data_IF_484434858211
#
_entry.id   IF_484434858211
#
_cell.length_a   1.000
_cell.length_b   1.000
_cell.length_c   1.000
_cell.angle_alpha   90.00
_cell.angle_beta   90.00
_cell.angle_gamma   90.00
#
_symmetry.space_group_name_H-M   'P 1'
#
loop_
_entity.id
_entity.type
_entity.pdbx_description
1 polymer ?
#
# COMPACT_ATOMS: atom_id res chain seq x y z
N UNK A 1 -0.37 15.16 -7.47
CA UNK A 1 -1.05 13.75 -7.02
C UNK A 1 -2.07 14.42 -5.91
N UNK A 2 -3.00 13.34 -5.71
CA UNK A 2 -3.94 13.57 -4.62
C UNK A 2 -3.94 13.42 -3.52
N UNK A 3 -4.24 13.87 -2.43
CA UNK A 3 -3.72 13.64 -1.04
C UNK A 3 -5.14 12.77 -0.43
N UNK A 4 -4.93 11.97 -0.17
CA UNK A 4 -6.41 11.65 0.57
C UNK A 4 -6.87 12.50 1.44
N UNK A 5 -8.30 12.80 1.89
CA UNK A 5 -9.00 13.27 2.74
C UNK A 5 -9.49 12.93 3.78
N UNK A 6 -9.57 11.28 3.90
CA UNK A 6 -9.54 9.97 5.33
C UNK A 6 -8.97 8.87 4.42
N UNK A 7 -8.91 8.22 5.61
CA UNK A 7 -8.42 6.40 5.72
C UNK A 7 -9.48 5.57 4.87
N UNK A 8 -10.58 5.99 4.83
CA UNK A 8 -11.81 5.22 4.37
C UNK A 8 -12.04 5.14 2.58
N UNK A 9 -10.80 6.15 1.92
CA UNK A 9 -10.42 6.03 0.74
C UNK A 9 -9.28 5.16 -0.22
N UNK A 10 -8.92 4.27 1.43
CA UNK A 10 -7.59 3.92 0.84
C UNK A 10 -7.65 2.49 1.25
N UNK A 11 -6.76 1.57 0.57
CA UNK A 11 -6.62 0.13 0.30
C UNK A 11 -5.17 -0.03 1.57
N UNK A 12 -4.15 1.11 1.23
CA UNK A 12 -3.19 1.10 2.13
C UNK A 12 -2.44 2.23 2.51
N UNK A 13 -2.26 2.72 3.42
CA UNK A 13 -1.23 3.65 3.96
C UNK A 13 0.02 3.44 5.00
N UNK A 14 1.05 4.19 4.52
CA UNK A 14 1.81 4.37 5.80
C UNK A 14 3.07 5.12 5.53
N UNK A 15 3.19 6.28 6.87
CA UNK A 15 4.36 7.27 6.70
C UNK A 15 5.37 6.91 7.80
N UNK A 16 6.63 6.72 7.29
CA UNK A 16 7.69 6.49 8.09
C UNK A 16 9.02 7.58 7.97
N UNK A 17 9.78 7.57 8.80
CA UNK A 17 11.12 7.87 8.69
C UNK A 17 12.18 6.88 9.26
N UNK A 18 12.80 6.46 8.25
CA UNK A 18 13.75 4.68 8.86
C UNK A 18 15.38 5.83 8.00
N UNK A 19 16.08 4.58 8.07
CA UNK A 19 17.43 4.57 7.23
C UNK A 19 17.48 4.93 5.62
N UNK A 20 16.32 4.12 4.95
CA UNK A 20 15.80 4.77 3.85
C UNK A 20 15.14 6.08 3.11
N UNK A 21 15.19 6.87 4.60
CA UNK A 21 14.52 7.71 4.34
C UNK A 21 13.30 8.41 4.77
N UNK A 22 12.90 9.38 4.34
CA UNK A 22 11.09 9.68 4.98
C UNK A 22 10.29 9.22 3.58
N UNK A 23 9.07 8.38 3.80
CA UNK A 23 8.66 8.29 2.94
C UNK A 23 7.17 8.22 3.49
N UNK A 24 5.81 8.58 2.39
CA UNK A 24 4.52 8.66 2.81
C UNK A 24 3.96 7.98 1.05
N UNK A 25 2.84 6.62 1.56
CA UNK A 25 2.73 6.07 0.59
C UNK A 25 1.15 5.38 0.69
N UNK A 26 0.66 6.16 -0.06
CA UNK A 26 -1.13 5.71 0.24
C UNK A 26 -0.84 5.16 -1.00
N UNK A 27 -2.63 4.31 -1.16
CA UNK A 27 -3.32 3.28 -2.59
C UNK A 27 -4.47 3.40 -2.15
N UNK A 28 -5.19 4.44 -3.18
CA UNK A 28 -6.46 4.62 -3.32
C UNK A 28 -7.25 3.09 -3.26
N UNK A 29 -8.74 3.42 -3.03
CA UNK A 29 -9.52 2.47 -3.51
C UNK A 29 -10.21 2.63 -4.97
N UNK A 30 -10.21 1.50 -5.88
CA UNK A 30 -10.70 1.66 -7.09
C UNK A 30 -12.13 1.54 -7.11
N UNK A 31 -12.85 1.97 -8.16
CA UNK A 31 -14.13 1.92 -8.34
C UNK A 31 -14.44 0.41 -8.96
N UNK A 32 -16.04 0.16 -8.19
CA UNK A 32 -16.27 -1.14 -8.85
C UNK A 32 -15.93 -1.47 -10.27
N UNK A 33 -15.12 -2.21 -10.94
CA UNK A 33 -15.21 -2.32 -12.50
C UNK A 33 -16.66 -2.71 -12.80
N UNK A 34 -17.47 -3.75 -12.15
CA UNK A 34 -18.99 -4.04 -12.93
C UNK A 34 -19.65 -2.92 -12.74
N UNK A 35 -19.94 -1.93 -11.70
CA UNK A 35 -21.06 -1.24 -11.61
C UNK A 35 -20.66 0.55 -11.71
N UNK A 36 -19.52 0.56 -11.21
CA UNK A 36 -19.03 1.86 -11.36
C UNK A 36 -19.66 2.81 -10.06
N UNK A 37 -20.51 2.73 -9.43
CA UNK A 37 -21.11 2.96 -7.98
C UNK A 37 -21.00 3.08 -6.92
N UNK A 38 -20.09 2.42 -6.70
CA UNK A 38 -18.96 2.30 -5.67
C UNK A 38 -17.74 2.10 -5.41
N UNK A 39 -16.50 2.56 -4.46
CA UNK A 39 -15.75 1.19 -4.28
C UNK A 39 -15.17 0.47 -3.77
N UNK A 40 -14.81 -0.20 -3.93
CA UNK A 40 -14.16 -1.66 -4.03
C UNK A 40 -13.74 -1.77 -2.57
N UNK A 41 -14.09 -2.55 -1.57
CA UNK A 41 -13.68 -2.82 -0.11
C UNK A 41 -13.35 -4.24 0.66
N UNK A 42 -12.61 -4.58 1.78
CA UNK A 42 -12.75 -5.24 2.36
C UNK A 42 -14.26 -5.80 2.90
N UNK A 43 -14.97 -7.24 3.08
CA UNK A 43 -16.05 -7.22 3.35
C UNK A 43 -16.24 -6.96 4.85
N UNK A 44 -17.72 -6.80 5.32
CA UNK A 44 -18.07 -6.31 6.22
C UNK A 44 -18.66 -7.61 6.82
N UNK A 45 -18.35 -7.90 8.22
CA UNK A 45 -18.84 -8.89 8.84
C UNK A 45 -20.72 -8.57 9.60
N UNK A 46 -21.53 -9.12 8.83
CA UNK A 46 -22.91 -8.89 9.40
C UNK A 46 -23.45 -8.91 10.51
N UNK A 47 -22.93 -9.80 11.30
CA UNK A 47 -22.73 -9.62 13.30
C UNK A 47 -22.13 -8.99 13.91
N UNK A 48 -21.06 -8.47 13.13
CA UNK A 48 -19.89 -7.02 13.86
C UNK A 48 -20.44 -6.13 13.39
N UNK A 49 -20.91 -5.50 12.17
CA UNK A 49 -20.71 -4.68 11.11
C UNK A 49 -19.05 -4.01 10.95
N UNK A 50 -18.24 -5.32 11.31
CA UNK A 50 -16.79 -4.66 11.10
C UNK A 50 -16.43 -5.29 10.04
N UNK A 51 -15.04 -4.42 9.80
CA UNK A 51 -14.01 -5.17 7.76
C UNK A 51 -13.62 -6.23 8.63
N UNK A 52 -13.69 -7.67 7.45
CA UNK A 52 -13.08 -8.72 8.09
C UNK A 52 -11.98 -8.13 6.97
N UNK A 53 -10.94 -7.38 7.84
CA UNK A 53 -9.10 -6.97 7.60
C UNK A 53 -8.22 -8.12 6.69
N UNK A 54 -8.80 -9.00 7.40
CA UNK A 54 -7.82 -10.97 6.91
C UNK A 54 -8.42 -10.94 5.61
N UNK A 55 -9.88 -11.07 4.91
CA UNK A 55 -10.52 -11.32 4.11
C UNK A 55 -9.23 -11.30 2.86
N UNK A 56 -9.39 -12.85 1.70
CA UNK A 56 -8.73 -12.78 0.41
C UNK A 56 -9.74 -11.99 -0.81
N UNK A 57 -10.54 -11.39 -0.67
CA UNK A 57 -11.74 -10.94 -1.30
C UNK A 57 -11.80 -9.37 -1.13
N UNK A 58 -11.96 -8.95 -2.43
CA UNK A 58 -12.75 -7.36 -1.84
C UNK A 58 -14.35 -7.27 -2.58
N UNK A 59 -15.00 -6.61 -2.31
CA UNK A 59 -16.47 -6.96 -2.49
C UNK A 59 -16.93 -5.71 -3.07
N UNK A 60 -17.82 -5.52 -3.64
CA UNK A 60 -18.63 -4.38 -3.82
C UNK A 60 -19.55 -3.46 -3.51
N UNK A 61 -19.81 -2.87 -2.35
CA UNK A 61 -20.82 -2.97 -1.64
C UNK A 61 -22.54 -2.51 -2.32
N UNK A 62 -22.69 -2.46 -3.56
CA UNK A 62 -23.05 -2.01 -4.57
C UNK A 62 -24.09 -3.09 -5.36
N UNK A 63 -23.14 -3.60 -5.78
CA UNK A 63 -23.28 -4.66 -6.58
C UNK A 63 -23.14 -6.34 -6.07
N UNK A 64 -22.43 -6.33 -4.98
CA UNK A 64 -21.62 -7.71 -4.36
C UNK A 64 -20.88 -8.39 -5.60
N UNK A 65 -20.58 -7.46 -6.69
CA UNK A 65 -19.00 -8.11 -7.17
C UNK A 65 -17.55 -8.72 -6.43
N UNK A 66 -17.34 -10.11 -6.72
CA UNK A 66 -16.04 -9.96 -5.73
C UNK A 66 -14.60 -10.41 -6.38
N UNK A 67 -13.65 -9.72 -5.97
CA UNK A 67 -12.51 -10.14 -6.94
C UNK A 67 -11.17 -10.40 -5.68
N UNK A 68 -10.64 -11.21 -6.40
CA UNK A 68 -9.64 -11.99 -5.34
C UNK A 68 -8.75 -11.00 -4.88
N UNK A 69 -8.12 -11.11 -3.71
CA UNK A 69 -7.10 -9.91 -3.31
C UNK A 69 -5.58 -9.60 -4.12
N UNK A 70 -5.33 -10.71 -4.39
CA UNK A 70 -4.44 -10.41 -5.63
C UNK A 70 -4.44 -9.91 -6.68
N UNK A 71 -5.06 -10.40 -7.46
CA UNK A 71 -5.60 -9.56 -8.66
C UNK A 71 -6.57 -8.12 -8.37
N UNK A 72 -7.12 -7.62 -7.33
CA UNK A 72 -7.88 -6.59 -6.99
C UNK A 72 -5.86 -5.65 -6.59
N UNK A 73 -5.43 -5.97 -5.42
CA UNK A 73 -4.05 -4.86 -5.41
C UNK A 73 -3.25 -5.03 -6.40
N UNK A 74 -2.98 -5.73 -7.23
CA UNK A 74 -2.06 -5.56 -8.46
C UNK A 74 -2.96 -4.54 -9.31
N UNK A 75 -3.87 -4.73 -9.62
CA UNK A 75 -4.68 -3.25 -10.49
C UNK A 75 -4.34 -1.76 -10.00
N UNK A 76 -3.95 -1.71 -8.61
CA UNK A 76 -4.13 -0.50 -8.27
C UNK A 76 -2.31 0.07 -8.61
N UNK A 77 -2.85 1.23 -7.99
CA UNK A 77 -1.19 2.30 -7.98
C UNK A 77 -1.24 2.55 -7.03
N UNK A 78 0.41 2.67 -6.24
CA UNK A 78 0.83 3.56 -5.23
C UNK A 78 1.26 5.01 -5.62
N UNK A 79 0.83 5.71 -4.69
CA UNK A 79 1.43 7.07 -4.63
C UNK A 79 2.27 7.19 -3.61
N UNK A 80 3.59 7.53 -3.99
CA UNK A 80 4.11 7.52 -3.09
C UNK A 80 5.24 9.00 -2.89
N UNK A 81 5.46 9.68 -1.87
CA UNK A 81 6.14 11.22 -1.51
C UNK A 81 7.16 10.23 -0.76
N UNK A 82 8.42 11.08 -1.09
CA UNK A 82 9.51 10.31 -0.05
C UNK A 82 11.10 11.49 -0.38
N UNK A 83 11.57 11.54 1.18
CA UNK A 83 13.04 11.92 0.97
C UNK A 83 14.25 10.94 1.25
N UNK A 84 15.10 10.90 -0.07
CA UNK A 84 16.00 10.46 -0.13
C UNK A 84 16.96 10.31 1.74
N UNK A 85 17.57 9.59 2.09
CA UNK A 85 18.96 9.97 3.20
C UNK A 85 19.62 11.04 2.59
N UNK A 86 20.03 11.20 1.25
CA UNK A 86 20.72 12.36 1.04
C UNK A 86 20.32 13.55 0.74
N UNK A 87 19.03 13.66 1.07
CA UNK A 87 17.95 15.28 1.05
C UNK A 87 16.90 15.01 -0.20
N UNK A 88 17.48 14.47 -1.34
CA UNK A 88 16.40 14.54 -2.16
C UNK A 88 14.65 14.30 -2.59
N UNK A 89 14.20 15.17 -2.76
CA UNK A 89 12.65 15.06 -2.11
C UNK A 89 11.73 14.49 -3.59
N UNK A 90 10.66 14.19 -3.63
CA UNK A 90 10.41 13.19 -5.20
C UNK A 90 8.99 12.97 -4.94
N UNK A 91 8.11 12.78 -5.74
CA UNK A 91 6.65 11.92 -5.93
C UNK A 91 6.85 11.09 -7.14
N UNK A 92 6.50 10.21 -6.75
CA UNK A 92 6.03 8.94 -7.89
C UNK A 92 4.77 8.35 -7.76
N UNK A 93 4.39 8.26 -9.01
CA UNK A 93 3.04 6.93 -8.61
C UNK A 93 3.78 5.46 -9.58
N UNK A 94 3.49 4.48 -9.00
CA UNK A 94 4.05 2.89 -9.36
C UNK A 94 3.12 2.00 -8.94
N UNK A 95 2.82 1.11 -9.69
CA UNK A 95 2.10 -0.11 -9.68
C UNK A 95 2.04 -0.34 -7.89
N UNK A 96 0.93 -0.85 -7.08
CA UNK A 96 1.13 -1.75 -5.90
C UNK A 96 1.83 -3.25 -5.76
N UNK A 97 2.62 -2.91 -6.27
CA UNK A 97 3.60 -4.42 -6.65
C UNK A 97 4.12 -4.99 -5.20
N UNK A 98 3.95 -5.97 -4.24
CA UNK A 98 4.85 -6.36 -3.32
C UNK A 98 5.70 -7.28 -3.43
N UNK A 99 7.04 -7.38 -3.23
CA UNK A 99 8.24 -7.92 -3.62
C UNK A 99 8.39 -8.50 -1.78
N UNK A 100 9.26 -9.30 -1.98
CA UNK A 100 10.18 -10.00 -0.46
C UNK A 100 11.40 -9.37 -0.23
N UNK A 101 11.16 -8.53 0.87
CA UNK A 101 12.29 -7.61 1.43
C UNK A 101 13.44 -8.15 2.78
N UNK A 102 14.55 -8.33 2.40
CA UNK A 102 15.06 -9.17 3.38
C UNK A 102 15.30 -8.12 4.44
N UNK A 103 15.26 -7.58 5.91
CA UNK A 103 16.24 -6.37 6.36
C UNK A 103 15.97 -7.21 7.59
N UNK A 104 17.28 -6.69 7.30
CA UNK A 104 18.72 -6.93 8.93
C UNK A 104 17.81 -6.31 10.55
N UNK A 105 17.61 -6.91 11.41
CA UNK A 105 17.39 -6.01 12.83
C UNK A 105 18.94 -5.75 13.39
N UNK A 106 18.73 -4.13 13.44
CA UNK A 106 20.23 -4.04 13.60
C UNK A 106 20.55 -4.62 15.15
N UNK A 107 19.36 -4.37 16.32
CA UNK A 107 19.25 -5.14 17.42
C UNK A 107 19.83 -6.50 17.44
N UNK A 108 20.15 -7.37 16.74
CA UNK A 108 19.81 -8.75 17.03
C UNK A 108 20.65 -9.38 15.91
N UNK A 109 20.77 -8.51 14.89
CA UNK A 109 21.63 -9.21 13.33
C UNK A 109 21.13 -9.93 12.76
N UNK A 110 19.50 -10.53 12.92
CA UNK A 110 18.77 -11.56 12.58
C UNK A 110 18.18 -10.66 11.39
N UNK A 111 18.05 -11.82 10.02
CA UNK A 111 17.87 -11.21 8.96
C UNK A 111 16.22 -11.83 9.08
N UNK A 112 15.00 -10.82 8.93
CA UNK A 112 13.79 -10.99 8.39
C UNK A 112 13.07 -10.52 7.21
N UNK A 113 12.41 -11.66 6.53
CA UNK A 113 11.61 -11.37 4.98
C UNK A 113 10.39 -10.71 5.65
N UNK A 114 10.00 -9.75 4.95
CA UNK A 114 9.40 -8.62 5.27
C UNK A 114 8.34 -8.39 3.48
N UNK A 115 7.06 -8.83 3.11
CA UNK A 115 6.65 -7.87 2.29
C UNK A 115 6.40 -6.49 1.92
N UNK A 116 6.82 -5.41 0.85
CA UNK A 116 7.16 -4.37 0.81
C UNK A 116 7.26 -3.64 -0.20
N UNK A 117 7.35 -2.30 -0.79
CA UNK A 117 7.42 -1.92 -1.77
C UNK A 117 9.02 -1.49 -1.88
N UNK A 118 9.58 -1.69 -2.96
CA UNK A 118 10.99 -1.39 -3.61
C UNK A 118 11.05 -0.16 -4.65
N UNK A 119 11.63 0.80 -4.65
CA UNK A 119 11.90 2.14 -5.75
C UNK A 119 13.24 2.51 -5.58
N UNK A 120 13.89 3.05 -6.49
CA UNK A 120 14.57 4.11 -6.17
C UNK A 120 14.79 5.50 -6.53
N UNK A 121 15.20 5.95 -5.70
CA UNK A 121 15.52 7.80 -5.97
C UNK A 121 15.73 8.06 -7.61
N UNK A 122 14.57 9.26 -7.72
CA UNK A 122 14.55 9.79 -8.95
C UNK A 122 16.24 10.03 -9.49
N UNK A 123 16.99 10.73 -8.68
CA UNK A 123 18.34 11.53 -8.86
C UNK A 123 19.59 10.67 -8.52
N UNK A 124 19.05 10.24 -7.54
CA UNK A 124 20.47 9.55 -6.65
C UNK A 124 20.92 7.99 -6.81
N UNK A 125 19.62 7.19 -7.90
CA UNK A 125 19.31 5.44 -7.91
C UNK A 125 19.29 4.63 -6.01
N UNK A 126 19.49 5.91 -5.01
CA UNK A 126 19.58 4.83 -4.04
C UNK A 126 18.14 3.84 -3.90
N UNK A 127 18.57 2.74 -3.63
CA UNK A 127 17.02 1.96 -3.32
C UNK A 127 16.91 2.14 -1.84
N UNK A 128 15.24 2.74 -2.00
CA UNK A 128 14.15 2.67 -0.99
C UNK A 128 12.90 1.66 -0.82
N UNK A 129 13.30 0.95 0.94
CA UNK A 129 12.73 -0.13 0.51
C UNK A 129 11.50 0.50 1.78
N UNK A 130 10.30 -0.44 1.50
CA UNK A 130 8.99 0.04 2.34
C UNK A 130 8.23 -1.31 2.39
N UNK A 131 8.93 -1.79 4.19
CA UNK A 131 8.13 -3.08 4.23
C UNK A 131 7.01 -3.03 5.05
N UNK A 132 6.25 -4.00 4.76
CA UNK A 132 4.43 -3.91 5.40
C UNK A 132 4.92 -3.88 6.99
N UNK A 133 4.65 -3.13 7.83
CA UNK A 133 4.44 -3.17 8.99
C UNK A 133 3.30 -4.03 9.63
N UNK A 134 3.52 -4.90 10.11
CA UNK A 134 2.25 -5.93 11.34
C UNK A 134 1.86 -5.36 12.15
#
# INVERSE_FOLDING_TARGET
>A
MREPKSMSELVYFTRRKDEFGLVKLWVFREDCTKCGKAQMGKPVDPRTKKVKSRSKEYVCPECNYIVEKEEYEDSLNANIQYTCPEGHSHSKVMPFLRKKITIKDPKTGKSKRKLGIIFNCETCDFEIKVPKLK
#
